data_IF_736169175797
#
_entry.id   IF_736169175797
#
_cell.length_a   1.000
_cell.length_b   1.000
_cell.length_c   1.000
_cell.angle_alpha   90.00
_cell.angle_beta   90.00
_cell.angle_gamma   90.00
#
_symmetry.space_group_name_H-M   'P 1'
#
loop_
_entity.id
_entity.type
_entity.pdbx_description
1 polymer ?
#
# COMPACT_ATOMS: atom_id res chain seq x y z
N UNK A 1 39.53 -35.96 3.80
CA UNK A 1 38.58 -35.32 3.09
C UNK A 1 36.92 -35.68 3.38
N UNK A 2 36.71 -34.93 4.96
CA UNK A 2 34.96 -35.84 5.08
C UNK A 2 34.10 -35.09 4.25
N UNK A 3 33.39 -35.92 3.91
CA UNK A 3 32.69 -35.16 2.42
C UNK A 3 31.22 -34.75 3.34
N UNK A 4 30.61 -33.99 3.37
CA UNK A 4 29.16 -33.42 4.34
C UNK A 4 28.18 -34.15 4.04
N UNK A 5 27.62 -35.07 5.16
CA UNK A 5 26.52 -35.97 5.36
C UNK A 5 25.27 -34.99 5.24
N UNK A 6 24.23 -35.44 4.05
CA UNK A 6 23.31 -35.12 4.05
C UNK A 6 22.71 -35.35 2.44
N UNK A 7 23.25 -35.04 0.97
CA UNK A 7 22.88 -36.06 0.01
C UNK A 7 23.11 -36.86 -0.53
N UNK A 8 22.69 -37.94 0.28
CA UNK A 8 22.90 -39.22 -0.42
C UNK A 8 21.21 -39.46 0.25
N UNK A 9 20.58 -39.84 -0.63
CA UNK A 9 19.24 -41.02 0.33
C UNK A 9 19.66 -41.65 1.05
N UNK A 10 19.13 -42.14 2.11
CA UNK A 10 19.41 -43.08 3.41
C UNK A 10 19.50 -44.69 2.88
N UNK A 11 19.22 -44.92 1.90
CA UNK A 11 19.30 -46.15 0.83
C UNK A 11 20.78 -46.35 0.11
N UNK A 12 21.40 -45.40 0.24
CA UNK A 12 22.75 -45.56 -0.19
C UNK A 12 23.63 -46.57 0.62
N UNK A 13 23.11 -47.06 1.61
CA UNK A 13 23.40 -48.24 2.55
C UNK A 13 23.14 -49.64 2.20
N UNK A 14 22.07 -49.60 1.06
CA UNK A 14 21.48 -50.77 1.18
C UNK A 14 21.78 -51.15 -0.48
N UNK A 15 22.35 -50.25 -1.49
CA UNK A 15 23.07 -50.98 -2.52
C UNK A 15 23.88 -51.46 -1.76
N UNK A 16 23.90 -52.92 -2.88
CA UNK A 16 24.44 -53.96 -2.44
C UNK A 16 26.03 -54.04 -3.11
N UNK A 17 26.39 -52.83 -3.96
CA UNK A 17 27.60 -52.87 -4.27
C UNK A 17 27.71 -51.32 -4.83
N UNK A 18 28.81 -50.27 -4.80
CA UNK A 18 29.06 -49.27 -5.94
C UNK A 18 28.75 -49.43 -7.57
N UNK A 19 29.23 -50.83 -7.39
CA UNK A 19 28.71 -51.41 -9.03
C UNK A 19 27.68 -51.48 -9.56
N UNK A 20 26.46 -51.19 -8.66
CA UNK A 20 24.73 -52.01 -8.82
C UNK A 20 24.39 -49.97 -9.13
N UNK A 21 25.03 -49.09 -8.31
CA UNK A 21 24.76 -47.61 -8.62
C UNK A 21 25.61 -47.35 -10.01
N UNK A 22 26.56 -47.70 -10.52
CA UNK A 22 27.14 -47.04 -11.88
C UNK A 22 26.62 -48.06 -13.01
N UNK A 23 26.01 -48.67 -12.64
CA UNK A 23 24.86 -49.70 -13.51
C UNK A 23 23.98 -49.68 -14.06
N UNK A 24 23.13 -48.52 -13.23
CA UNK A 24 22.10 -47.54 -13.70
C UNK A 24 21.83 -46.52 -14.71
N UNK A 25 21.28 -46.67 -16.13
CA UNK A 25 21.06 -45.82 -16.99
C UNK A 25 20.56 -44.20 -15.95
N UNK A 26 20.77 -43.50 -16.37
CA UNK A 26 20.27 -41.98 -16.28
C UNK A 26 18.46 -42.17 -16.16
N UNK A 27 17.68 -42.57 -16.98
CA UNK A 27 16.23 -42.83 -16.96
C UNK A 27 15.77 -43.46 -15.37
N UNK A 28 16.75 -44.70 -15.14
CA UNK A 28 16.41 -45.35 -13.97
C UNK A 28 17.31 -44.45 -12.68
N UNK A 29 18.11 -43.69 -12.75
CA UNK A 29 18.68 -42.48 -11.77
C UNK A 29 17.39 -41.71 -11.25
N UNK A 30 17.07 -40.68 -12.49
CA UNK A 30 15.96 -39.78 -12.26
C UNK A 30 14.83 -40.24 -12.05
N UNK A 31 13.88 -42.10 -11.90
CA UNK A 31 13.27 -42.47 -11.65
C UNK A 31 13.33 -42.79 -9.82
N UNK A 32 14.26 -43.29 -9.51
CA UNK A 32 14.55 -43.14 -7.88
C UNK A 32 14.98 -41.79 -7.63
N UNK A 33 15.04 -40.96 -7.86
CA UNK A 33 15.49 -39.44 -7.46
C UNK A 33 13.94 -38.90 -7.18
N UNK A 34 13.04 -39.07 -8.13
CA UNK A 34 12.11 -38.46 -8.15
C UNK A 34 11.12 -39.41 -7.17
N UNK A 35 11.26 -40.37 -7.28
CA UNK A 35 10.73 -41.96 -6.30
C UNK A 35 10.54 -41.24 -4.64
N UNK A 36 12.20 -40.42 -4.19
CA UNK A 36 12.58 -40.52 -3.35
C UNK A 36 12.27 -39.10 -3.32
N UNK A 37 11.84 -37.74 -3.71
CA UNK A 37 11.29 -36.49 -3.35
C UNK A 37 9.63 -36.37 -3.26
N UNK A 38 9.45 -37.83 -4.10
CA UNK A 38 7.33 -38.08 -4.40
C UNK A 38 7.01 -37.99 -3.04
N UNK A 39 7.48 -39.24 -2.19
CA UNK A 39 7.44 -39.97 -1.19
C UNK A 39 6.96 -39.28 0.05
N UNK A 40 7.96 -38.38 0.48
CA UNK A 40 7.71 -37.24 1.78
C UNK A 40 6.48 -36.64 1.46
N UNK A 41 6.46 -35.80 -0.05
CA UNK A 41 5.32 -35.05 -0.13
C UNK A 41 4.19 -35.58 -0.38
N UNK A 42 3.45 -37.07 -0.57
CA UNK A 42 2.59 -37.77 -0.58
C UNK A 42 1.89 -37.64 0.18
N UNK A 43 2.69 -38.52 1.59
CA UNK A 43 2.38 -37.98 2.49
C UNK A 43 1.84 -36.99 3.16
N UNK A 44 2.32 -36.17 3.19
CA UNK A 44 2.26 -34.46 3.66
C UNK A 44 0.84 -34.26 3.19
N UNK A 45 0.43 -34.57 1.80
CA UNK A 45 -0.82 -34.25 0.90
C UNK A 45 -1.96 -35.58 1.59
N UNK A 46 -1.39 -36.55 1.43
CA UNK A 46 -2.73 -37.65 2.21
C UNK A 46 -2.84 -37.28 3.76
N UNK A 47 -2.19 -36.16 4.77
CA UNK A 47 -2.36 -36.25 5.99
C UNK A 47 -3.01 -34.80 5.84
N UNK A 48 -2.70 -33.61 5.19
CA UNK A 48 -3.77 -32.50 5.16
C UNK A 48 -5.21 -32.94 3.86
N UNK A 49 -4.87 -33.46 2.84
CA UNK A 49 -6.20 -33.34 2.03
C UNK A 49 -6.18 -35.28 1.23
N UNK A 50 -6.22 -36.18 2.08
CA UNK A 50 -6.55 -37.35 1.18
C UNK A 50 -5.57 -37.64 -0.33
N UNK A 51 -4.36 -36.73 -0.70
CA UNK A 51 -3.53 -36.85 -2.06
C UNK A 51 -4.48 -35.96 -3.09
N UNK A 52 -3.61 -36.07 -3.88
CA UNK A 52 -3.66 -35.40 -5.38
C UNK A 52 -4.66 -35.54 -6.07
N UNK A 53 -5.67 -34.90 -6.50
CA UNK A 53 -7.07 -35.92 -7.39
C UNK A 53 -6.33 -36.29 -8.60
N UNK A 54 -6.53 -37.29 -9.20
CA UNK A 54 -6.01 -38.14 -10.39
C UNK A 54 -5.97 -37.27 -11.49
N UNK A 55 -6.36 -36.63 -12.12
CA UNK A 55 -6.33 -35.40 -13.29
C UNK A 55 -5.16 -34.70 -13.19
N UNK A 56 -4.38 -34.57 -11.52
CA UNK A 56 -3.29 -33.58 -11.29
C UNK A 56 -2.04 -34.69 -11.40
N UNK A 57 -2.17 -36.00 -11.44
CA UNK A 57 -1.16 -36.87 -11.13
C UNK A 57 0.07 -37.31 -12.16
N UNK A 58 -0.50 -36.59 -13.55
CA UNK A 58 0.40 -36.94 -14.76
C UNK A 58 0.70 -35.84 -15.28
N UNK A 59 1.56 -35.54 -16.40
CA UNK A 59 1.80 -34.45 -17.78
C UNK A 59 1.18 -32.92 -17.06
N UNK A 60 1.44 -32.71 -15.64
CA UNK A 60 1.52 -31.48 -15.20
C UNK A 60 2.65 -30.98 -14.43
N UNK A 61 3.61 -30.06 -14.00
CA UNK A 61 4.52 -29.66 -13.50
C UNK A 61 4.45 -29.74 -11.64
N UNK A 62 4.83 -30.67 -10.97
CA UNK A 62 4.19 -30.96 -9.74
C UNK A 62 4.18 -29.36 -9.02
N UNK A 63 4.32 -28.48 -8.94
CA UNK A 63 4.46 -27.03 -8.06
C UNK A 63 3.17 -27.03 -8.86
N UNK A 64 2.53 -26.85 -10.17
CA UNK A 64 0.85 -26.50 -10.63
C UNK A 64 0.01 -27.46 -9.91
N UNK A 65 0.31 -28.99 -9.98
CA UNK A 65 -0.20 -29.67 -9.86
C UNK A 65 -1.02 -29.59 -8.05
N UNK A 66 0.06 -29.38 -7.10
CA UNK A 66 -0.22 -28.80 -5.79
C UNK A 66 -0.50 -27.48 -5.98
N UNK A 67 -0.65 -26.76 -6.31
CA UNK A 67 -1.03 -25.41 -6.13
C UNK A 67 -2.61 -25.18 -6.42
N UNK A 68 -2.87 -25.66 -7.53
CA UNK A 68 -4.21 -26.28 -8.27
C UNK A 68 -5.17 -27.20 -7.30
N UNK A 69 -4.42 -27.78 -7.02
CA UNK A 69 -5.08 -28.65 -5.53
C UNK A 69 -5.65 -27.75 -3.91
N UNK A 70 -4.61 -27.54 -3.78
CA UNK A 70 -4.93 -26.39 -2.92
C UNK A 70 -6.20 -25.43 -3.16
N UNK A 71 -5.79 -24.68 -4.24
CA UNK A 71 -7.17 -23.85 -4.69
C UNK A 71 -7.87 -24.26 -4.77
N UNK A 72 -8.52 -25.74 -5.67
CA UNK A 72 -9.54 -26.44 -6.14
C UNK A 72 -10.34 -26.63 -4.71
N UNK A 73 -9.65 -27.08 -3.51
CA UNK A 73 -10.31 -27.20 -2.07
C UNK A 73 -10.75 -26.25 -1.35
N UNK A 74 -9.83 -25.47 -1.43
CA UNK A 74 -10.35 -23.97 -0.57
C UNK A 74 -11.64 -23.01 -1.28
N UNK A 75 -11.73 -23.31 -2.77
CA UNK A 75 -12.54 -22.47 -3.41
C UNK A 75 -13.55 -23.09 -3.54
N UNK A 76 -13.59 -24.48 -3.54
CA UNK A 76 -14.67 -25.23 -4.19
C UNK A 76 -15.04 -25.40 -5.42
N UNK A 77 -14.08 -25.50 -6.32
CA UNK A 77 -14.26 -25.78 -7.37
C UNK A 77 -13.62 -26.59 -8.09
N UNK A 78 -14.72 -27.53 -8.61
CA UNK A 78 -13.86 -28.91 -8.69
C UNK A 78 -14.18 -28.81 -10.34
N UNK A 79 -12.96 -29.70 -10.97
CA UNK A 79 -12.74 -29.52 -12.11
C UNK A 79 -11.79 -28.58 -13.01
N UNK A 80 -11.24 -27.04 -12.31
CA UNK A 80 -10.68 -26.59 -13.28
C UNK A 80 -8.96 -26.58 -12.78
N UNK A 81 -8.37 -27.58 -13.99
CA UNK A 81 -6.93 -27.41 -14.14
C UNK A 81 -6.47 -25.85 -14.88
N UNK A 82 -5.74 -25.39 -13.51
CA UNK A 82 -5.25 -23.82 -13.75
C UNK A 82 -3.83 -24.11 -15.09
N UNK A 83 -3.83 -23.53 -15.67
CA UNK A 83 -2.81 -23.12 -16.80
C UNK A 83 -1.26 -22.84 -16.21
N UNK A 84 -1.57 -22.08 -15.15
CA UNK A 84 -0.37 -21.68 -14.53
C UNK A 84 0.05 -21.29 -13.11
N UNK A 85 0.70 -20.95 -12.35
CA UNK A 85 0.74 -20.50 -10.93
C UNK A 85 0.15 -19.34 -10.36
N UNK A 86 0.41 -18.33 -11.27
CA UNK A 86 -0.53 -17.36 -11.65
C UNK A 86 -1.54 -17.48 -11.51
N UNK A 87 -2.44 -18.14 -12.71
CA UNK A 87 -4.05 -18.47 -12.50
C UNK A 87 -4.29 -19.10 -11.14
N UNK A 88 -3.82 -20.21 -10.67
CA UNK A 88 -4.26 -20.59 -9.21
C UNK A 88 -4.23 -19.38 -8.10
N UNK A 89 -2.94 -18.72 -8.02
CA UNK A 89 -2.98 -17.73 -7.26
C UNK A 89 -3.42 -16.74 -7.01
N UNK A 90 -4.11 -16.55 -8.19
CA UNK A 90 -5.34 -15.08 -8.41
C UNK A 90 -6.74 -15.55 -7.84
N UNK A 91 -7.01 -16.55 -8.37
CA UNK A 91 -8.42 -17.30 -7.91
C UNK A 91 -8.09 -18.05 -6.74
N UNK A 92 -7.20 -18.65 -5.80
CA UNK A 92 -7.24 -18.52 -4.15
C UNK A 92 -7.58 -16.50 -3.79
N UNK A 93 -6.82 -15.86 -4.22
CA UNK A 93 -6.38 -14.21 -4.07
C UNK A 93 -8.00 -13.92 -4.15
N UNK A 94 -8.92 -13.97 -5.02
CA UNK A 94 -10.03 -13.69 -5.15
C UNK A 94 -11.18 -14.11 -4.30
N UNK A 95 -11.11 -15.85 -4.01
CA UNK A 95 -11.74 -16.17 -3.03
C UNK A 95 -11.17 -15.60 -1.47
N UNK A 96 -10.53 -15.38 -1.23
CA UNK A 96 -9.70 -14.38 0.50
C UNK A 96 -9.84 -13.36 0.27
N UNK A 97 -10.58 -12.48 -0.75
CA UNK A 97 -11.02 -11.17 -0.96
C UNK A 97 -9.42 -10.10 -1.02
N UNK A 98 -8.31 -11.13 -0.57
CA UNK A 98 -7.30 -10.64 -1.00
C UNK A 98 -6.70 -10.20 -2.56
N UNK A 99 -7.10 -8.71 -3.16
CA UNK A 99 -6.45 -8.77 -4.43
C UNK A 99 -5.13 -8.66 -4.89
N UNK A 100 -4.42 -9.75 -4.84
CA UNK A 100 -3.28 -9.12 -5.32
C UNK A 100 -3.00 -8.68 -6.91
N UNK A 101 -3.28 -6.92 -6.82
CA UNK A 101 -3.36 -6.39 -8.20
C UNK A 101 -1.55 -6.01 -7.99
N UNK A 102 -0.55 -6.90 -9.13
CA UNK A 102 0.38 -6.71 -9.42
C UNK A 102 -0.01 -5.41 -10.31
N UNK A 103 0.64 -4.22 -9.97
CA UNK A 103 0.52 -3.03 -10.37
C UNK A 103 1.66 -2.98 -11.45
N UNK A 104 1.40 -3.72 -12.67
CA UNK A 104 2.61 -4.00 -13.75
C UNK A 104 2.46 -2.85 -15.17
N UNK A 105 1.16 -2.04 -14.34
CA UNK A 105 1.58 -0.74 -15.66
C UNK A 105 1.37 0.60 -14.60
N UNK A 106 1.58 1.36 -15.43
CA UNK A 106 0.72 3.51 -14.94
C UNK A 106 -0.83 3.20 -15.17
N UNK A 107 -1.35 2.59 -15.47
CA UNK A 107 -2.64 2.31 -16.18
C UNK A 107 -3.18 1.38 -15.00
N UNK A 108 -2.34 0.23 -14.34
CA UNK A 108 -3.37 -0.61 -13.90
C UNK A 108 -3.11 0.19 -12.20
N UNK A 109 -2.38 0.94 -12.01
CA UNK A 109 -2.08 1.78 -10.53
C UNK A 109 -3.24 2.87 -10.67
N UNK A 110 -3.26 3.47 -12.08
CA UNK A 110 -4.61 4.08 -12.17
C UNK A 110 -5.85 3.79 -11.87
N UNK A 111 -6.01 2.27 -12.49
CA UNK A 111 -7.32 1.53 -12.26
C UNK A 111 -7.67 1.26 -10.94
N UNK A 112 -6.59 0.87 -10.22
CA UNK A 112 -6.73 0.71 -8.48
C UNK A 112 -6.69 1.83 -7.69
N UNK A 113 -6.37 2.93 -8.53
CA UNK A 113 -6.42 4.06 -7.67
C UNK A 113 -7.70 4.58 -7.98
N UNK A 114 -8.40 4.33 -9.04
CA UNK A 114 -10.04 4.93 -9.25
C UNK A 114 -11.17 3.72 -8.53
N UNK A 115 -10.33 2.32 -8.40
CA UNK A 115 -11.23 1.26 -7.82
C UNK A 115 -11.18 1.96 -6.03
N UNK A 116 -10.04 1.97 -5.56
CA UNK A 116 -9.92 2.28 -3.99
C UNK A 116 -10.74 3.75 -3.82
N UNK A 117 -10.62 5.11 -4.95
CA UNK A 117 -11.36 6.14 -4.77
C UNK A 117 -13.08 5.81 -4.64
N UNK A 118 -13.44 5.12 -5.77
CA UNK A 118 -15.13 4.38 -5.76
C UNK A 118 -15.16 4.04 -4.60
N UNK A 119 -14.24 3.72 -3.78
CA UNK A 119 -14.99 2.46 -2.44
C UNK A 119 -15.09 3.62 -1.18
N UNK A 120 -14.80 4.50 -1.78
CA UNK A 120 -14.55 5.76 -0.42
C UNK A 120 -15.58 6.33 -0.72
N UNK A 121 -16.42 6.45 -2.14
CA UNK A 121 -17.61 6.98 -2.52
C UNK A 121 -19.12 6.65 -2.22
N UNK A 122 -18.54 4.90 -2.28
CA UNK A 122 -19.83 4.02 -1.79
C UNK A 122 -19.90 3.88 -0.45
N UNK A 123 -18.86 4.35 0.24
CA UNK A 123 -19.29 4.19 2.08
C UNK A 123 -20.33 5.21 2.89
N UNK A 124 -20.21 6.40 2.04
CA UNK A 124 -20.25 7.66 2.87
C UNK A 124 -21.11 8.81 2.44
N UNK A 125 -21.70 8.75 1.77
CA UNK A 125 -23.15 9.91 0.96
C UNK A 125 -24.60 9.32 0.49
N UNK A 126 -24.89 10.03 2.13
CA UNK A 126 -26.88 10.37 1.46
C UNK A 126 -26.87 11.94 1.91
N UNK A 127 -26.32 12.65 1.16
CA UNK A 127 -26.65 14.32 1.30
C UNK A 127 -25.70 14.65 1.60
N UNK A 128 -24.35 14.31 1.78
CA UNK A 128 -23.08 15.52 1.67
C UNK A 128 -22.29 15.23 0.56
N UNK A 129 -21.38 16.44 0.97
CA UNK A 129 -20.02 16.72 -0.15
C UNK A 129 -18.98 15.61 -0.50
N UNK A 130 -18.64 15.45 -1.69
CA UNK A 130 -17.87 14.26 -2.28
C UNK A 130 -16.94 15.36 -3.18
N UNK A 131 -15.57 14.56 -3.01
CA UNK A 131 -14.42 15.37 -4.09
C UNK A 131 -13.44 15.01 -3.85
N UNK A 132 -13.06 14.39 -5.54
CA UNK A 132 -12.14 13.31 -5.82
C UNK A 132 -11.03 14.12 -6.48
N UNK A 133 -9.62 13.65 -6.81
CA UNK A 133 -8.73 13.62 -8.05
C UNK A 133 -8.06 12.67 -8.20
N UNK A 134 -8.23 11.96 -9.27
CA UNK A 134 -7.04 11.03 -9.86
C UNK A 134 -5.96 11.89 -10.67
N UNK A 135 -5.64 13.45 -10.39
CA UNK A 135 -4.75 13.67 -11.27
C UNK A 135 -4.47 13.65 -12.51
N UNK A 136 -5.02 13.38 -13.31
CA UNK A 136 -5.13 13.15 -15.06
C UNK A 136 -4.65 14.07 -15.39
N UNK A 137 -3.82 14.75 -15.89
CA UNK A 137 -3.55 15.43 -17.48
C UNK A 137 -2.37 15.51 -17.64
N UNK A 138 -1.69 16.45 -18.54
CA UNK A 138 -0.53 16.37 -18.90
C UNK A 138 0.31 17.00 -17.71
N UNK A 139 1.57 16.33 -18.06
CA UNK A 139 2.93 17.08 -16.66
C UNK A 139 2.91 18.49 -16.45
N UNK A 140 2.33 19.44 -15.63
CA UNK A 140 2.63 20.61 -14.90
C UNK A 140 3.42 20.59 -13.44
N UNK A 141 3.81 21.65 -13.25
CA UNK A 141 4.56 22.58 -12.03
C UNK A 141 3.48 22.82 -10.85
N UNK A 142 2.03 22.57 -10.85
CA UNK A 142 0.66 22.75 -10.32
C UNK A 142 -0.64 21.31 -10.01
N UNK A 143 -1.20 21.47 -8.76
CA UNK A 143 -2.64 20.24 -9.11
C UNK A 143 -3.21 20.57 -9.91
N UNK A 144 -3.43 21.49 -10.58
CA UNK A 144 -4.43 21.95 -11.70
C UNK A 144 -5.77 23.18 -10.52
N UNK A 145 -6.22 23.89 -11.23
CA UNK A 145 -7.18 24.51 -10.54
C UNK A 145 -8.29 24.56 -9.17
N UNK A 146 -8.23 23.04 -8.96
CA UNK A 146 -8.79 22.83 -8.07
C UNK A 146 -8.68 22.65 -6.59
N UNK A 147 -7.12 22.95 -6.92
CA UNK A 147 -6.60 23.22 -5.39
C UNK A 147 -5.74 24.50 -5.23
N UNK A 148 -5.88 25.12 -4.36
CA UNK A 148 -5.01 26.01 -3.81
C UNK A 148 -3.97 25.39 -3.57
N UNK A 149 -2.21 25.84 -3.48
CA UNK A 149 -1.23 25.26 -3.24
C UNK A 149 -0.36 26.46 -2.49
N UNK A 150 -0.11 26.03 -1.29
CA UNK A 150 0.97 27.03 -0.64
C UNK A 150 2.07 26.27 -0.31
N UNK A 151 3.36 27.18 -0.54
CA UNK A 151 4.73 26.70 -0.35
C UNK A 151 4.88 27.37 1.15
N UNK A 152 6.00 27.00 1.92
CA UNK A 152 6.55 27.38 3.09
C UNK A 152 8.24 26.41 3.02
N UNK A 153 9.15 27.60 3.59
CA UNK A 153 10.76 26.76 3.41
C UNK A 153 10.85 27.65 1.96
N UNK A 154 12.33 27.86 2.58
CA UNK A 154 13.69 28.28 1.62
C UNK A 154 13.42 27.84 0.01
N UNK A 155 12.80 26.52 -0.27
CA UNK A 155 14.16 25.69 -0.84
C UNK A 155 12.98 26.21 -2.18
N UNK A 156 12.99 26.14 -3.78
CA UNK A 156 12.24 26.22 -4.68
C UNK A 156 11.39 25.20 -5.35
N UNK A 157 11.73 23.95 -4.95
CA UNK A 157 10.72 22.76 -5.36
C UNK A 157 9.23 22.77 -5.69
N UNK A 158 8.64 22.71 -6.58
CA UNK A 158 7.38 22.50 -6.83
C UNK A 158 6.61 21.39 -7.09
N UNK A 159 5.18 21.31 -6.55
CA UNK A 159 4.44 20.03 -6.58
C UNK A 159 3.45 20.15 -8.19
N UNK A 160 3.12 18.80 -8.71
CA UNK A 160 2.35 18.78 -9.88
C UNK A 160 1.62 17.95 -10.20
N UNK A 161 1.42 17.77 -11.32
CA UNK A 161 1.33 16.63 -11.88
C UNK A 161 2.01 15.91 -12.90
N UNK A 162 2.15 14.60 -12.65
CA UNK A 162 3.01 13.81 -13.96
C UNK A 162 3.28 13.65 -15.01
N UNK A 163 2.04 13.23 -15.50
CA UNK A 163 1.48 13.08 -16.70
C UNK A 163 1.16 11.96 -16.69
N UNK A 164 1.02 11.30 -16.12
CA UNK A 164 0.46 9.01 -15.87
C UNK A 164 -0.44 9.25 -15.12
N UNK A 165 -1.48 10.28 -14.42
CA UNK A 165 -2.58 10.27 -13.15
C UNK A 165 -1.65 9.73 -11.82
N UNK A 166 -0.71 10.53 -11.69
CA UNK A 166 0.10 11.07 -10.12
C UNK A 166 0.44 12.22 -10.31
N UNK A 167 0.67 12.76 -8.86
CA UNK A 167 1.75 13.92 -8.76
C UNK A 167 3.15 13.84 -8.18
N UNK A 168 3.81 14.60 -8.75
CA UNK A 168 5.16 14.52 -8.89
C UNK A 168 5.69 15.80 -8.14
N UNK A 169 6.93 15.67 -7.21
CA UNK A 169 7.87 16.52 -6.70
C UNK A 169 9.37 17.00 -8.01
N UNK A 170 8.50 18.36 -8.47
CA UNK A 170 9.89 18.84 -9.68
C UNK A 170 10.51 19.87 -8.22
N UNK A 171 11.84 19.34 -8.53
CA UNK A 171 12.73 19.43 -7.52
C UNK A 171 13.59 20.59 -8.05
N UNK A 172 13.66 21.65 -7.19
CA UNK A 172 14.41 23.12 -7.59
C UNK A 172 15.71 23.12 -6.06
N UNK A 173 16.61 23.52 -6.66
CA UNK A 173 17.84 23.80 -5.27
C UNK A 173 18.15 22.86 -4.25
N UNK A 174 18.50 22.68 -3.31
CA UNK A 174 18.78 21.43 -2.42
C UNK A 174 18.61 22.10 -0.60
N UNK A 175 17.43 23.13 -0.72
CA UNK A 175 16.93 22.94 0.92
C UNK A 175 15.79 22.53 1.04
N UNK A 176 15.31 22.61 2.26
CA UNK A 176 13.89 21.88 2.47
C UNK A 176 12.31 22.68 1.62
N UNK A 177 11.75 22.38 1.65
CA UNK A 177 10.78 22.99 0.53
C UNK A 177 8.75 22.05 0.96
N UNK A 178 7.73 22.83 1.68
CA UNK A 178 6.60 22.36 1.89
C UNK A 178 5.71 22.87 1.24
N UNK A 179 5.28 21.94 0.08
CA UNK A 179 3.60 22.36 0.24
C UNK A 179 2.61 21.41 0.45
N UNK A 180 1.43 22.47 0.83
CA UNK A 180 0.28 22.10 1.26
C UNK A 180 -1.12 22.54 0.21
N UNK A 181 -1.59 21.62 -0.08
CA UNK A 181 -2.66 21.81 -1.34
C UNK A 181 -4.09 21.64 -0.68
N UNK A 182 -4.67 22.86 -0.59
CA UNK A 182 -6.02 22.75 0.15
C UNK A 182 -7.21 22.61 -1.28
N UNK A 183 -8.39 21.97 -1.46
CA UNK A 183 -8.81 21.70 -2.26
C UNK A 183 -10.05 22.85 -2.04
N UNK A 184 -10.20 23.67 -3.49
CA UNK A 184 -10.87 25.02 -3.32
C UNK A 184 -12.52 25.09 -3.01
N UNK A 185 -12.94 23.68 -3.04
CA UNK A 185 -14.10 23.04 -2.75
C UNK A 185 -14.21 22.69 -1.12
N UNK A 186 -14.86 23.27 -0.42
CA UNK A 186 -15.29 23.27 1.21
C UNK A 186 -16.50 22.07 1.32
N UNK A 187 -16.23 20.92 2.43
CA UNK A 187 -16.92 20.14 2.53
C UNK A 187 -18.17 20.76 3.56
N UNK A 188 -19.06 20.01 4.00
CA UNK A 188 -20.45 20.56 4.46
C UNK A 188 -19.89 20.62 5.73
N UNK A 189 -19.52 19.87 6.66
CA UNK A 189 -19.27 19.34 8.04
C UNK A 189 -17.60 19.58 8.36
N UNK A 190 -17.45 19.87 9.53
CA UNK A 190 -15.96 19.37 10.40
C UNK A 190 -15.89 17.56 10.52
N UNK A 191 -16.96 16.77 10.19
CA UNK A 191 -16.39 15.52 10.28
C UNK A 191 -16.05 14.92 8.86
N UNK A 192 -14.81 14.33 8.19
CA UNK A 192 -14.01 14.59 7.00
C UNK A 192 -13.71 13.22 7.41
N UNK A 193 -13.73 12.20 5.87
CA UNK A 193 -12.54 11.85 5.62
C UNK A 193 -11.84 11.64 4.20
N UNK A 194 -10.34 11.64 4.54
CA UNK A 194 -9.68 11.81 3.46
C UNK A 194 -8.91 10.29 3.24
N UNK A 195 -8.74 10.35 2.22
CA UNK A 195 -7.60 8.93 1.46
C UNK A 195 -7.13 9.75 0.37
N UNK A 196 -5.73 8.80 0.34
CA UNK A 196 -4.72 8.77 -0.13
C UNK A 196 -4.54 7.44 -1.15
N UNK A 197 -4.13 7.45 -2.19
CA UNK A 197 -3.57 6.17 -2.50
C UNK A 197 -1.58 6.66 -2.81
N UNK A 198 -0.99 5.74 -2.63
CA UNK A 198 0.02 6.07 -2.96
C UNK A 198 0.58 5.18 -3.96
N UNK A 199 0.97 5.91 -4.83
CA UNK A 199 1.99 5.38 -6.74
C UNK A 199 3.37 5.47 -6.63
N UNK A 200 3.74 6.37 -5.99
CA UNK A 200 5.43 5.88 -5.49
C UNK A 200 5.80 6.57 -4.01
N UNK A 201 7.17 5.36 -4.07
CA UNK A 201 7.65 5.32 -2.30
C UNK A 201 8.40 7.12 -2.04
N UNK A 202 8.17 7.73 -0.96
CA UNK A 202 9.06 8.99 -0.61
C UNK A 202 10.72 8.45 -0.52
N UNK A 203 11.37 9.02 -0.95
CA UNK A 203 12.71 8.59 -1.00
C UNK A 203 13.19 8.62 0.59
N UNK A 204 14.10 7.30 0.88
CA UNK A 204 14.75 7.45 2.28
C UNK A 204 15.47 8.72 2.64
N UNK A 205 15.46 8.44 3.79
CA UNK A 205 16.10 9.40 4.34
C UNK A 205 17.41 9.64 4.37
N UNK A 206 17.92 11.27 4.11
CA UNK A 206 19.07 11.91 3.93
C UNK A 206 19.92 12.52 4.96
N UNK A 207 21.03 13.09 5.04
CA UNK A 207 21.42 14.25 6.21
C UNK A 207 20.20 14.87 6.60
N UNK A 208 19.41 15.41 5.29
CA UNK A 208 18.75 17.01 6.01
C UNK A 208 17.13 16.08 6.36
N UNK A 209 17.18 14.94 6.53
CA UNK A 209 15.83 14.17 6.70
C UNK A 209 14.73 13.51 5.72
N UNK A 210 13.75 13.02 6.45
CA UNK A 210 12.64 11.99 4.90
C UNK A 210 12.09 13.05 4.64
N UNK A 211 11.95 13.26 3.55
CA UNK A 211 10.19 13.61 2.47
C UNK A 211 9.28 13.06 3.57
N UNK A 212 8.32 13.65 3.16
CA UNK A 212 6.69 13.20 3.63
C UNK A 212 5.62 13.51 2.76
N UNK A 213 5.01 12.79 2.61
CA UNK A 213 3.64 13.09 2.06
C UNK A 213 2.39 13.34 3.05
N UNK A 214 1.29 14.05 3.16
CA UNK A 214 0.24 14.41 4.06
C UNK A 214 -1.06 14.07 3.77
N UNK A 215 -1.61 13.44 4.33
CA UNK A 215 -3.48 13.37 4.34
C UNK A 215 -3.78 14.61 4.71
N UNK A 216 -3.89 15.82 4.68
CA UNK A 216 -4.47 17.16 5.68
C UNK A 216 -6.36 17.20 5.67
N UNK A 217 -7.11 17.32 6.49
CA UNK A 217 -8.33 17.93 6.63
C UNK A 217 -8.27 18.73 7.51
N UNK A 218 -9.41 19.75 7.71
CA UNK A 218 -9.16 20.72 8.61
C UNK A 218 -9.09 21.94 7.68
N UNK A 219 -8.18 22.11 6.79
CA UNK A 219 -7.40 23.00 6.47
C UNK A 219 -7.82 24.53 6.27
N UNK A 220 -7.29 25.38 6.61
CA UNK A 220 -7.84 27.11 6.61
C UNK A 220 -7.10 27.47 5.19
N UNK A 221 -7.93 28.40 4.80
CA UNK A 221 -7.51 29.43 3.58
C UNK A 221 -6.00 29.81 3.32
N UNK A 222 -4.87 30.00 4.78
CA UNK A 222 -4.05 30.28 4.63
C UNK A 222 -3.16 28.53 4.21
N UNK A 223 -3.60 27.60 4.70
CA UNK A 223 -2.51 26.36 4.87
C UNK A 223 -1.67 26.48 6.11
N UNK A 224 -1.70 27.49 7.01
CA UNK A 224 -1.09 27.40 8.33
C UNK A 224 -1.82 26.89 9.52
N UNK A 225 -3.26 26.11 9.43
CA UNK A 225 -3.84 25.55 10.53
C UNK A 225 -4.86 24.40 9.76
N UNK A 226 -4.17 22.96 10.24
CA UNK A 226 -4.55 21.90 9.64
C UNK A 226 -4.32 20.61 10.40
N UNK A 227 -5.02 19.54 10.53
CA UNK A 227 -5.15 18.25 11.21
C UNK A 227 -4.67 16.77 9.64
N UNK A 228 -3.33 16.42 10.38
CA UNK A 228 -2.63 16.10 9.33
C UNK A 228 -2.37 14.01 10.26
N UNK A 229 -2.63 13.43 8.83
CA UNK A 229 -1.80 12.33 8.79
C UNK A 229 -0.51 12.38 7.88
N UNK A 230 0.71 12.09 8.68
CA UNK A 230 1.89 12.79 7.73
C UNK A 230 2.85 10.85 7.34
N UNK A 231 3.38 10.69 6.61
CA UNK A 231 4.39 9.22 6.56
C UNK A 231 5.49 9.76 5.44
N UNK A 232 6.53 8.93 5.78
CA UNK A 232 7.64 8.56 5.20
C UNK A 232 8.04 7.14 4.71
N UNK A 233 8.78 7.25 4.21
CA UNK A 233 9.86 5.80 3.75
C UNK A 233 10.37 5.38 5.05
N UNK A 234 10.52 6.00 6.20
CA UNK A 234 11.50 5.53 7.36
C UNK A 234 10.84 5.07 8.24
N UNK A 235 9.94 4.45 8.12
CA UNK A 235 9.49 3.41 9.23
C UNK A 235 8.30 4.47 10.20
N UNK A 236 7.79 5.62 9.57
CA UNK A 236 6.82 6.61 10.62
C UNK A 236 6.14 7.04 9.26
N UNK A 237 4.61 7.29 10.64
CA UNK A 237 3.34 7.35 9.98
C UNK A 237 2.87 8.36 11.51
N UNK A 238 2.61 9.39 11.25
CA UNK A 238 2.05 10.49 12.32
C UNK A 238 1.01 11.05 12.24
N UNK A 239 0.45 11.32 13.39
CA UNK A 239 -1.11 11.77 13.55
C UNK A 239 -0.56 13.16 14.15
N UNK A 240 -0.74 14.70 13.85
CA UNK A 240 -1.04 15.50 14.33
C UNK A 240 -1.68 17.05 13.97
N UNK A 241 -1.50 18.18 14.13
CA UNK A 241 -2.21 19.24 13.36
C UNK A 241 -1.00 20.02 13.29
N UNK A 242 -1.17 21.40 12.58
CA UNK A 242 -0.62 22.36 12.96
C UNK A 242 -1.83 23.42 13.14
N UNK A 243 -1.23 24.26 13.81
CA UNK A 243 -2.14 25.48 14.54
C UNK A 243 -1.72 27.18 14.49
N UNK A 244 -2.03 27.74 13.40
CA UNK A 244 -1.25 29.25 13.67
C UNK A 244 0.22 28.54 13.09
N UNK A 245 0.70 27.75 12.19
CA UNK A 245 1.67 27.72 11.89
C UNK A 245 2.99 26.73 12.85
N UNK A 246 1.98 26.55 14.15
CA UNK A 246 2.89 25.69 14.80
C UNK A 246 2.01 24.31 14.81
N UNK A 247 3.84 23.35 14.35
CA UNK A 247 3.18 21.95 14.78
C UNK A 247 3.15 20.94 16.14
N UNK A 248 2.19 20.41 15.83
CA UNK A 248 1.82 19.34 17.19
C UNK A 248 1.78 18.37 16.57
N UNK A 249 2.55 17.04 17.35
CA UNK A 249 2.51 15.86 17.44
C UNK A 249 1.31 15.31 17.94
N UNK A 250 0.76 14.46 17.98
CA UNK A 250 -0.11 13.85 18.65
C UNK A 250 0.04 12.67 18.91
N UNK A 251 0.66 11.63 17.71
CA UNK A 251 0.71 10.11 18.02
C UNK A 251 1.64 9.87 17.01
N UNK A 252 2.44 8.66 17.18
CA UNK A 252 3.48 8.50 15.97
C UNK A 252 3.64 6.75 16.43
N UNK A 253 3.65 6.21 14.87
CA UNK A 253 3.64 4.76 15.07
C UNK A 253 4.69 4.27 14.18
N UNK A 254 4.99 3.09 13.74
CA UNK A 254 5.90 2.31 13.11
C UNK A 254 5.23 2.08 11.49
N UNK A 255 5.45 2.24 10.49
CA UNK A 255 4.94 2.59 9.08
C UNK A 255 5.62 2.11 7.93
N UNK A 256 5.70 1.13 7.88
CA UNK A 256 6.10 0.45 6.33
C UNK A 256 5.10 1.24 5.30
N UNK A 257 5.20 1.98 4.11
CA UNK A 257 4.42 2.03 3.06
C UNK A 257 4.87 1.47 1.84
N UNK A 258 4.10 0.48 1.09
CA UNK A 258 3.75 -0.52 0.13
C UNK A 258 3.23 0.83 -1.06
N UNK A 259 3.52 0.51 -2.48
CA UNK A 259 2.38 1.53 -3.56
C UNK A 259 1.29 0.64 -3.52
N UNK A 260 0.46 1.42 -3.87
CA UNK A 260 -1.69 1.35 -3.68
C UNK A 260 -1.46 1.25 -2.44
N UNK A 261 -1.26 1.08 -1.14
CA UNK A 261 -1.54 1.62 -0.32
C UNK A 261 -2.57 2.72 0.03
N UNK A 262 -3.82 2.25 0.75
CA UNK A 262 -4.50 3.10 0.72
C UNK A 262 -3.95 4.17 2.27
N UNK A 263 -4.06 5.29 2.22
CA UNK A 263 -4.21 5.71 3.36
C UNK A 263 -5.15 7.01 3.70
N UNK A 264 -6.21 6.56 4.85
CA UNK A 264 -7.51 7.47 5.25
C UNK A 264 -7.32 7.67 6.73
N UNK A 265 -7.09 9.03 6.51
CA UNK A 265 -7.79 10.02 7.74
C UNK A 265 -9.02 10.41 8.16
N UNK A 266 -9.34 10.18 9.19
CA UNK A 266 -10.65 10.54 9.72
C UNK A 266 -10.67 11.21 10.83
N UNK A 267 -11.69 12.45 11.01
CA UNK A 267 -11.44 13.60 11.44
C UNK A 267 -12.93 13.65 11.87
N UNK A 268 -12.87 13.66 13.40
CA UNK A 268 -14.51 13.26 14.11
C UNK A 268 -15.05 12.16 13.90
N UNK A 269 -15.45 11.38 14.97
CA UNK A 269 -16.29 10.45 15.35
C UNK A 269 -17.29 10.39 16.06
N UNK A 270 -17.89 9.51 16.40
CA UNK A 270 -18.97 9.13 16.89
C UNK A 270 -18.82 9.30 18.49
N UNK A 271 -17.56 9.65 19.11
CA UNK A 271 -17.50 9.78 20.38
C UNK A 271 -16.75 11.63 20.30
N UNK A 272 -16.55 12.02 19.43
CA UNK A 272 -15.91 13.38 19.67
C UNK A 272 -15.67 13.99 18.06
N UNK A 273 -16.17 15.25 17.98
CA UNK A 273 -15.65 15.87 16.98
C UNK A 273 -14.13 15.85 16.59
N UNK A 274 -13.55 16.08 18.11
CA UNK A 274 -11.93 16.08 18.07
C UNK A 274 -11.45 14.51 18.63
N UNK A 275 -12.03 13.34 18.23
CA UNK A 275 -11.21 12.41 17.98
C UNK A 275 -10.93 11.86 16.10
N UNK A 276 -10.24 11.63 15.94
CA UNK A 276 -9.02 11.57 14.99
C UNK A 276 -9.00 9.68 15.00
N UNK A 277 -9.00 8.89 13.33
CA UNK A 277 -8.14 7.82 13.19
C UNK A 277 -7.30 7.99 12.20
N UNK A 278 -6.67 6.96 11.77
CA UNK A 278 -5.79 6.56 10.59
C UNK A 278 -5.70 4.86 10.37
N UNK A 279 -6.18 4.43 9.42
CA UNK A 279 -6.45 3.65 8.41
C UNK A 279 -5.38 3.47 7.26
N UNK A 280 -4.48 2.22 7.24
CA UNK A 280 -4.12 1.49 6.31
C UNK A 280 -4.97 1.01 5.44
N UNK A 281 -5.41 0.41 4.18
CA UNK A 281 -6.26 -0.16 3.26
C UNK A 281 -7.14 -0.56 3.98
N UNK A 282 -7.91 -0.14 5.06
CA UNK A 282 -9.03 0.28 6.00
C UNK A 282 -9.01 -0.33 7.34
N UNK A 283 -7.57 -1.02 7.82
CA UNK A 283 -7.45 -1.23 8.88
C UNK A 283 -6.87 0.07 9.82
N UNK A 284 -6.98 0.21 10.88
CA UNK A 284 -6.48 0.98 11.99
C UNK A 284 -4.91 0.89 12.22
N UNK A 285 -4.36 1.83 12.02
CA UNK A 285 -2.95 1.65 12.11
C UNK A 285 -2.30 2.35 13.28
N UNK A 286 -3.70 3.19 14.38
CA UNK A 286 -2.64 3.68 15.35
C UNK A 286 -4.29 3.69 16.07
N UNK A 287 -3.90 3.76 17.44
CA UNK A 287 -5.59 4.26 18.48
C UNK A 287 -5.86 5.22 17.51
N UNK A 288 -7.10 5.66 18.52
CA UNK A 288 -7.83 6.56 18.21
C UNK A 288 -7.23 7.67 19.34
N UNK A 289 -7.32 8.89 19.04
CA UNK A 289 -6.52 9.77 19.60
C UNK A 289 -7.77 11.04 19.54
N UNK A 290 -7.79 11.51 20.65
CA UNK A 290 -8.53 12.46 21.11
C UNK A 290 -8.03 13.88 21.79
N UNK A 291 -8.16 15.30 20.28
CA UNK A 291 -7.75 16.45 20.69
C UNK A 291 -8.30 17.11 22.11
N UNK A 292 -7.90 16.86 23.25
CA UNK A 292 -8.68 17.01 24.57
C UNK A 292 -8.18 18.70 24.80
N UNK A 293 -7.05 18.92 24.66
CA UNK A 293 -6.35 19.96 24.58
C UNK A 293 -7.27 21.14 23.31
N UNK A 294 -7.74 20.65 22.36
CA UNK A 294 -8.32 21.87 21.29
C UNK A 294 -7.55 22.51 20.46
N UNK A 295 -6.35 22.09 20.35
CA UNK A 295 -5.07 22.13 19.56
C UNK A 295 -5.39 22.47 18.49
N UNK A 296 -6.55 21.53 17.59
CA UNK A 296 -6.69 21.57 16.78
C UNK A 296 -7.81 22.54 16.30
N UNK A 297 -7.57 23.50 14.73
CA UNK A 297 -8.72 24.32 14.42
C UNK A 297 -9.97 23.58 14.28
N UNK A 298 -11.26 24.18 13.93
CA UNK A 298 -12.56 23.85 13.73
C UNK A 298 -13.48 24.88 13.70
N UNK A 299 -14.49 24.62 12.82
CA UNK A 299 -15.37 26.09 12.23
C UNK A 299 -15.62 25.66 10.93
N UNK A 300 -15.98 26.96 10.47
CA UNK A 300 -16.37 27.06 8.81
C UNK A 300 -15.28 27.41 8.30
N UNK A 301 -14.50 28.55 8.76
CA UNK A 301 -13.01 28.32 8.30
C UNK A 301 -12.42 27.05 7.75
N UNK A 302 -12.24 26.27 8.70
CA UNK A 302 -11.64 24.68 8.65
C UNK A 302 -12.70 23.49 8.02
N UNK A 303 -13.64 23.88 6.89
CA UNK A 303 -14.44 22.79 5.90
C UNK A 303 -13.66 22.46 5.04
N UNK A 304 -12.23 22.84 4.57
CA UNK A 304 -11.07 21.96 3.42
C UNK A 304 -10.81 21.18 4.03
N UNK A 305 -10.27 20.39 2.88
CA UNK A 305 -9.58 18.93 2.84
C UNK A 305 -8.44 19.42 1.74
N UNK A 306 -7.19 18.14 1.51
CA UNK A 306 -6.46 18.52 0.64
C UNK A 306 -5.40 17.66 1.15
N UNK A 307 -4.61 17.79 0.95
CA UNK A 307 -2.67 17.16 0.90
C UNK A 307 -1.66 17.65 0.36
N UNK A 308 -0.41 17.15 1.16
CA UNK A 308 0.86 17.83 1.09
C UNK A 308 1.86 16.73 0.70
N UNK A 309 2.54 17.41 0.43
CA UNK A 309 3.86 17.04 0.18
C UNK A 309 5.20 17.96 0.98
N UNK A 310 6.66 17.29 1.38
CA UNK A 310 7.96 17.77 1.86
C UNK A 310 8.79 17.21 1.11
N UNK A 311 9.40 18.15 0.25
CA UNK A 311 10.72 17.57 0.18
C UNK A 311 11.77 17.86 1.60
N UNK A 312 12.96 17.75 1.57
CA UNK A 312 13.75 17.67 2.51
C UNK A 312 15.38 17.69 1.85
N UNK A 313 16.39 18.36 2.41
CA UNK A 313 17.54 18.73 1.83
C UNK A 313 18.51 16.90 2.16
N UNK A 314 18.93 16.75 0.81
CA UNK A 314 19.54 15.49 0.45
C UNK A 314 21.30 15.46 0.93
N UNK A 315 22.03 16.56 0.12
CA UNK A 315 23.15 16.92 -0.19
C UNK A 315 23.55 18.39 0.37
N UNK A 316 24.02 19.00 0.86
CA UNK A 316 24.14 20.03 1.44
C UNK A 316 23.70 21.10 0.51
N UNK A 317 22.71 21.79 0.22
CA UNK A 317 22.55 22.75 -0.57
C UNK A 317 21.98 22.32 -2.35
N UNK A 318 22.73 21.39 -2.99
CA UNK A 318 22.41 20.45 -4.27
C UNK A 318 21.58 20.23 -4.35
N UNK A 319 20.90 19.53 -3.49
CA UNK A 319 19.95 18.55 -4.05
C UNK A 319 18.62 18.49 -2.81
N UNK A 320 17.39 18.32 -3.60
CA UNK A 320 16.58 17.93 -2.39
C UNK A 320 16.17 17.15 -2.81
N UNK A 321 15.77 16.01 -1.61
CA UNK A 321 14.98 14.38 -1.26
C UNK A 321 13.74 14.49 -2.11
N UNK A 322 12.83 13.65 -2.39
CA UNK A 322 11.66 13.36 -3.71
C UNK A 322 10.73 12.68 -2.41
N UNK A 323 9.47 13.83 -2.05
CA UNK A 323 8.16 12.72 -1.65
C UNK A 323 7.82 11.53 -2.26
N UNK A 324 6.67 11.10 -2.20
CA UNK A 324 6.20 9.91 -2.98
C UNK A 324 5.15 10.64 -3.54
N UNK A 325 4.72 10.22 -4.37
CA UNK A 325 3.59 10.38 -5.74
C UNK A 325 2.05 9.87 -5.11
N UNK A 326 1.31 10.62 -5.06
CA UNK A 326 -0.23 10.29 -5.06
C UNK A 326 -1.06 9.77 -6.01
N UNK A 327 -1.57 8.79 -6.39
CA UNK A 327 -2.03 9.00 -7.61
C UNK A 327 -3.23 8.66 -7.98
N UNK A 328 -4.08 9.00 -6.24
CA UNK A 328 -5.38 9.37 -6.09
C UNK A 328 -5.67 9.74 -5.08
N UNK A 329 -6.87 10.73 -4.92
CA UNK A 329 -6.82 11.85 -3.63
C UNK A 329 -8.56 11.54 -3.71
N UNK A 330 -9.38 11.36 -2.71
CA UNK A 330 -10.86 11.98 -2.20
C UNK A 330 -10.89 12.01 -0.73
N UNK A 331 -12.03 13.12 -0.29
CA UNK A 331 -12.22 13.30 0.42
C UNK A 331 -14.10 13.33 0.41
N UNK A 332 -14.51 13.50 1.31
CA UNK A 332 -16.17 13.27 1.92
C UNK A 332 -16.53 13.84 3.41
N UNK A 333 -17.61 14.47 3.07
CA UNK A 333 -18.24 14.29 4.77
C UNK A 333 -18.64 12.91 4.72
N UNK A 334 -17.98 12.38 6.06
CA UNK A 334 -18.73 11.57 6.97
C UNK A 334 -19.55 11.73 7.68
N UNK A 335 -20.75 10.75 7.57
CA UNK A 335 -21.43 10.55 7.99
C UNK A 335 -21.68 10.37 10.04
N UNK A 336 -21.72 10.89 10.77
CA UNK A 336 -21.37 10.11 12.48
C UNK A 336 -22.45 8.48 12.02
N UNK A 337 -22.43 7.61 11.63
CA UNK A 337 -22.72 6.25 11.36
C UNK A 337 -22.33 5.43 12.38
N UNK A 338 -23.02 5.34 13.44
CA UNK A 338 -22.86 4.05 14.64
C UNK A 338 -22.28 2.83 13.88
N UNK A 339 -21.13 2.56 14.62
CA UNK A 339 -19.63 1.50 14.24
C UNK A 339 -21.15 0.14 14.76
#
# INVERSE_FOLDING_TARGET
MTQPDGLLPHSAFNYGSLAALAAKSEAEWRADLEASVKMPFDKFFEGLFAGLSHDLQGGIEFSRAVLTEIARRIVALPGTIYTSVEAALTDLANFLGLKWVGIDSAQSAADYANEQLLGLLVTDVTGGVSLNSPFDGPAATNLGGSFTQVYSGPGGGTWGVDGFSSTKWNRSGGQYRRCIARHNTPLATSTQRIRLVISTLPWTASAGGAPVNYACGRVNAACDSYVYARYNNNGALRLGCVSAGTDTEFNTVSFNPALGNTIDLYLGTDNSDRQFLVRRNGVDVMPPYTDTAGISAMGPSNLFVGLGAMATDRNVFTEQSIPGGIGAWGAIDRQATTY
#
